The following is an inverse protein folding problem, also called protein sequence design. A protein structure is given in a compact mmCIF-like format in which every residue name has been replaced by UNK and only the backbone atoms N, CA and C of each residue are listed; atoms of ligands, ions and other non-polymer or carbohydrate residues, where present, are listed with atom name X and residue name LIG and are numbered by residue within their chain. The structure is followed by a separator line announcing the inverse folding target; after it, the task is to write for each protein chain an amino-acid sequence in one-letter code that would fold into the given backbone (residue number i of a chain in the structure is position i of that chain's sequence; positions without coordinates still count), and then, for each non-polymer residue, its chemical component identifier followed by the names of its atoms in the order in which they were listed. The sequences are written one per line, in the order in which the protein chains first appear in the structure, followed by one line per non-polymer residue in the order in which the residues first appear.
data_IF_580081704283
#
_entry.id   IF_580081704283
#
_cell.length_a   1.000
_cell.length_b   1.000
_cell.length_c   1.000
_cell.angle_alpha   90.00
_cell.angle_beta   90.00
_cell.angle_gamma   90.00
#
_symmetry.space_group_name_H-M   'P 1'
#
loop_
_entity.id
_entity.type
_entity.pdbx_description
1 polymer ?
#
# COMPACT_ATOMS: atom_id res chain seq x y z
N UNK A 1 13.11 0.88 -10.47
CA UNK A 1 11.99 1.69 -10.11
C UNK A 1 12.05 2.90 -10.57
N UNK A 2 10.74 3.25 -11.15
CA UNK A 2 10.87 4.93 -11.87
C UNK A 2 11.25 5.85 -10.62
N UNK A 3 11.10 5.72 -9.67
CA UNK A 3 10.94 6.33 -8.34
C UNK A 3 12.71 6.67 -7.95
N UNK A 4 13.33 5.82 -8.98
CA UNK A 4 14.95 6.05 -8.49
C UNK A 4 15.82 6.07 -9.76
N UNK A 5 15.06 6.47 -11.03
CA UNK A 5 15.86 6.19 -12.44
C UNK A 5 16.99 6.83 -12.59
N UNK A 6 17.38 8.42 -11.97
CA UNK A 6 18.27 9.76 -12.01
C UNK A 6 18.70 9.98 -10.94
N UNK A 7 20.48 9.37 -11.34
CA UNK A 7 21.14 9.81 -9.98
C UNK A 7 20.86 8.85 -8.92
N UNK A 8 21.83 9.41 -8.20
CA UNK A 8 21.87 8.71 -6.26
C UNK A 8 20.48 8.49 -5.73
N UNK A 9 19.10 8.11 -6.18
CA UNK A 9 17.64 8.04 -5.87
C UNK A 9 17.15 8.99 -5.19
N UNK A 10 17.64 10.00 -4.32
CA UNK A 10 17.45 10.58 -3.32
C UNK A 10 16.55 11.99 -3.89
N UNK A 11 17.16 12.80 -5.24
CA UNK A 11 16.05 13.67 -6.11
C UNK A 11 15.16 13.43 -6.70
N UNK A 12 14.90 11.62 -6.77
CA UNK A 12 13.29 11.84 -7.09
C UNK A 12 12.37 11.36 -6.10
N UNK A 13 13.01 10.78 -4.89
CA UNK A 13 11.96 10.39 -3.64
C UNK A 13 11.63 12.59 -3.28
N UNK A 14 12.89 13.09 -2.92
CA UNK A 14 12.47 14.48 -2.39
C UNK A 14 11.51 15.15 -3.80
N UNK A 15 11.40 15.11 -4.62
CA UNK A 15 10.33 15.34 -5.31
C UNK A 15 9.40 14.89 -5.87
N UNK A 16 9.04 13.40 -5.17
CA UNK A 16 7.47 12.98 -5.01
C UNK A 16 6.71 13.51 -3.22
N UNK A 17 7.94 13.74 -2.33
CA UNK A 17 7.68 13.80 -1.25
C UNK A 17 6.80 15.47 -1.43
N UNK A 18 7.42 16.27 -2.23
CA UNK A 18 7.19 17.67 -2.32
C UNK A 18 6.08 17.72 -2.91
N UNK A 19 5.49 17.27 -4.08
CA UNK A 19 4.23 17.41 -5.43
C UNK A 19 2.96 16.68 -4.01
N UNK A 20 3.65 15.64 -3.18
CA UNK A 20 2.30 15.63 -2.17
C UNK A 20 2.01 16.42 -1.58
N UNK A 21 2.35 17.62 -1.14
CA UNK A 21 2.04 18.99 -0.47
C UNK A 21 1.16 19.78 -1.18
N UNK A 22 1.33 19.68 -2.63
CA UNK A 22 0.74 20.84 -3.54
C UNK A 22 1.04 22.44 -3.70
N UNK A 23 2.53 22.79 -2.96
CA UNK A 23 3.38 23.38 -2.69
C UNK A 23 3.68 23.90 -3.98
N UNK A 24 4.35 25.52 -4.02
CA UNK A 24 5.43 25.98 -4.78
C UNK A 24 6.91 25.12 -5.30
N UNK A 25 6.99 24.48 -6.18
CA UNK A 25 8.21 23.66 -6.77
C UNK A 25 8.64 24.78 -7.77
N UNK A 26 10.33 24.55 -7.51
CA UNK A 26 11.35 25.61 -8.39
C UNK A 26 12.46 24.52 -9.08
N UNK A 27 12.27 24.51 -10.42
CA UNK A 27 13.13 23.84 -11.37
C UNK A 27 14.50 25.01 -11.67
N UNK A 28 15.49 24.50 -11.24
CA UNK A 28 16.83 25.28 -11.58
C UNK A 28 17.47 23.73 -12.81
N UNK A 29 18.03 24.66 -13.53
CA UNK A 29 18.62 23.76 -14.63
C UNK A 29 19.63 24.29 -15.48
N UNK A 30 20.61 24.35 -15.65
CA UNK A 30 22.00 24.63 -16.24
C UNK A 30 21.79 25.61 -17.19
N UNK A 31 20.34 25.01 -18.27
CA UNK A 31 20.26 25.26 -19.39
C UNK A 31 19.48 26.49 -19.60
N UNK A 32 18.61 27.04 -18.28
CA UNK A 32 17.87 28.06 -18.76
C UNK A 32 18.24 29.55 -17.84
N UNK A 33 18.18 30.43 -18.13
CA UNK A 33 18.59 31.38 -17.51
C UNK A 33 18.24 31.74 -16.21
N UNK A 34 17.01 31.16 -16.33
CA UNK A 34 16.13 31.62 -14.78
C UNK A 34 15.02 30.65 -14.40
N UNK A 35 14.81 30.28 -13.08
CA UNK A 35 14.43 29.18 -12.34
C UNK A 35 13.40 28.96 -12.90
N UNK A 36 12.70 27.78 -13.57
CA UNK A 36 11.17 27.43 -13.71
C UNK A 36 10.74 27.41 -12.35
N UNK A 37 9.52 28.69 -12.09
CA UNK A 37 8.60 28.46 -11.25
C UNK A 37 7.37 27.77 -10.95
N UNK A 38 6.22 27.03 -10.30
CA UNK A 38 5.81 25.88 -10.78
C UNK A 38 4.74 26.44 -9.22
N UNK A 39 3.47 27.45 -9.14
CA UNK A 39 3.34 27.90 -8.17
C UNK A 39 2.29 26.84 -6.98
N UNK A 40 1.91 26.14 -7.96
CA UNK A 40 0.99 24.93 -7.14
C UNK A 40 1.37 23.52 -8.00
N UNK A 41 1.90 23.05 -7.26
CA UNK A 41 2.74 21.40 -7.84
C UNK A 41 1.76 20.65 -7.05
N UNK A 42 0.61 20.10 -7.84
CA UNK A 42 0.26 18.73 -7.29
C UNK A 42 -0.41 17.70 -8.62
N UNK A 43 0.33 16.44 -8.14
CA UNK A 43 0.32 15.14 -8.86
C UNK A 43 -0.27 14.28 -8.19
N UNK A 44 -1.46 13.69 -8.58
CA UNK A 44 -2.32 12.13 -8.29
C UNK A 44 -1.13 11.17 -9.07
N UNK A 45 -1.11 9.95 -8.37
CA UNK A 45 -0.25 8.58 -8.92
C UNK A 45 -1.68 7.36 -8.32
N UNK A 46 -1.98 7.14 -9.56
CA UNK A 46 -2.58 5.48 -9.81
C UNK A 46 -1.52 4.55 -10.83
N UNK A 47 -1.82 3.62 -9.76
CA UNK A 47 -0.97 2.36 -10.65
C UNK A 47 -0.89 0.95 -10.37
N UNK A 48 -1.01 -0.37 -10.75
CA UNK A 48 -0.72 -1.45 -9.90
C UNK A 48 0.94 -1.44 -9.24
N UNK A 49 1.43 -2.50 -8.74
CA UNK A 49 2.21 -2.54 -8.44
C UNK A 49 2.39 -4.41 -7.87
N UNK A 50 3.49 -5.25 -8.01
CA UNK A 50 3.21 -6.40 -7.96
C UNK A 50 4.08 -6.34 -6.12
N UNK A 51 3.59 -7.54 -5.25
CA UNK A 51 3.91 -7.65 -3.92
C UNK A 51 5.59 -7.51 -4.24
N UNK A 52 6.19 -8.46 -4.64
CA UNK A 52 7.45 -8.36 -4.48
C UNK A 52 8.18 -7.17 -5.09
N UNK A 53 7.59 -6.19 -5.79
CA UNK A 53 8.32 -4.97 -6.27
C UNK A 53 7.95 -3.81 -5.16
N UNK A 54 6.81 -3.91 -4.31
CA UNK A 54 6.28 -2.97 -3.50
C UNK A 54 7.31 -3.02 -2.09
N UNK A 55 8.04 -4.04 -1.86
CA UNK A 55 9.34 -3.62 -0.50
C UNK A 55 10.32 -3.47 -1.67
N UNK A 56 10.69 -3.93 -2.51
CA UNK A 56 11.96 -3.16 -3.48
C UNK A 56 11.90 -1.66 -3.79
N UNK A 57 10.63 -0.94 -3.53
CA UNK A 57 10.33 0.08 -4.69
C UNK A 57 9.88 1.64 -3.53
N UNK A 58 9.31 1.21 -2.83
CA UNK A 58 8.57 2.04 -1.80
C UNK A 58 9.28 1.81 -0.55
N UNK A 59 9.78 0.87 -0.35
CA UNK A 59 10.15 0.41 1.42
C UNK A 59 11.54 0.02 1.40
N UNK A 60 12.26 -0.28 0.39
CA UNK A 60 13.84 0.13 0.48
C UNK A 60 14.60 1.56 0.61
N UNK A 61 14.65 1.61 1.55
CA UNK A 61 15.75 2.88 1.76
C UNK A 61 15.17 3.60 3.52
N UNK A 62 15.97 4.35 3.11
CA UNK A 62 15.44 5.32 5.00
C UNK A 62 13.57 5.79 4.77
N UNK A 63 12.93 5.60 6.01
CA UNK A 63 11.83 5.52 6.43
C UNK A 63 11.66 7.69 5.97
N UNK A 64 11.45 7.68 4.81
CA UNK A 64 11.13 9.00 4.22
C UNK A 64 9.85 9.44 4.50
N UNK A 65 9.11 8.09 4.66
CA UNK A 65 7.44 8.40 4.54
C UNK A 65 6.91 8.03 3.11
N UNK A 66 7.32 8.13 2.17
CA UNK A 66 6.97 7.90 0.73
C UNK A 66 5.74 6.92 1.04
N UNK A 67 6.28 5.55 1.54
CA UNK A 67 5.51 4.46 1.47
C UNK A 67 3.99 5.30 2.01
N UNK A 68 3.94 5.75 2.68
CA UNK A 68 2.90 6.61 4.19
C UNK A 68 1.94 7.60 3.29
N UNK A 69 2.42 7.77 2.28
CA UNK A 69 1.13 8.75 1.17
C UNK A 69 0.68 8.05 0.62
N UNK A 70 0.42 6.77 0.80
CA UNK A 70 0.00 5.95 -0.69
C UNK A 70 -1.52 5.12 -0.30
N UNK A 71 -2.78 5.40 -0.71
CA UNK A 71 -3.95 4.78 -0.34
C UNK A 71 -3.70 3.29 -1.11
N UNK A 72 -3.38 2.03 -0.47
CA UNK A 72 -2.99 0.86 -0.91
C UNK A 72 -4.40 -0.23 -1.08
N UNK A 73 -4.42 -0.65 -2.11
CA UNK A 73 -5.54 -1.61 -2.38
C UNK A 73 -5.11 -3.06 -2.66
N UNK A 74 -5.24 -3.95 -1.97
CA UNK A 74 -4.51 -5.52 -1.56
C UNK A 74 -5.74 -6.47 -1.51
N UNK A 75 -6.67 -6.53 -2.88
CA UNK A 75 -8.12 -7.14 -2.15
C UNK A 75 -7.69 -8.33 -2.38
N UNK A 76 -8.72 -9.46 -2.21
CA UNK A 76 -8.49 -10.96 -2.09
C UNK A 76 -8.44 -11.57 -3.79
N UNK A 77 -8.31 -12.43 -3.95
CA UNK A 77 -8.19 -12.80 -5.53
C UNK A 77 -10.05 -13.00 -5.70
N UNK A 78 -10.40 -12.43 -6.44
CA UNK A 78 -11.45 -12.03 -7.17
C UNK A 78 -11.39 -13.30 -8.10
N UNK A 79 -12.85 -13.66 -8.73
CA UNK A 79 -13.16 -15.28 -9.85
C UNK A 79 -13.12 -14.02 -10.54
N UNK A 80 -12.73 -14.26 -11.33
CA UNK A 80 -12.58 -13.64 -13.07
C UNK A 80 -14.04 -13.38 -13.63
N UNK A 81 -14.51 -12.68 -13.87
CA UNK A 81 -15.69 -12.15 -14.26
C UNK A 81 -15.83 -11.71 -15.92
N UNK A 82 -16.26 -12.07 -17.08
CA UNK A 82 -16.60 -11.54 -17.64
C UNK A 82 -16.79 -10.11 -17.72
N UNK A 83 -15.82 -9.13 -18.67
CA UNK A 83 -16.11 -7.55 -18.20
C UNK A 83 -17.19 -6.96 -18.91
N UNK A 84 -18.09 -6.20 -18.10
CA UNK A 84 -19.26 -5.20 -19.18
C UNK A 84 -18.70 -4.42 -19.60
N UNK A 85 -19.30 -4.43 -20.99
CA UNK A 85 -19.33 -3.20 -21.62
C UNK A 85 -19.76 -1.72 -21.79
N UNK A 86 -20.51 -1.30 -20.43
CA UNK A 86 -21.04 -0.34 -19.77
C UNK A 86 -20.12 1.09 -20.39
N UNK A 87 -20.57 1.35 -21.13
CA UNK A 87 -19.74 2.80 -21.47
C UNK A 87 -20.18 4.02 -20.04
N UNK A 88 -19.55 4.68 -19.70
CA UNK A 88 -19.64 5.98 -19.17
C UNK A 88 -20.96 6.55 -19.51
N UNK A 89 -21.62 6.80 -18.04
CA UNK A 89 -23.10 7.15 -18.18
C UNK A 89 -22.72 8.68 -18.70
N UNK A 90 -23.61 9.30 -19.61
CA UNK A 90 -23.40 10.78 -19.73
C UNK A 90 -23.81 11.72 -18.59
N UNK A 91 -24.24 11.12 -17.30
CA UNK A 91 -24.26 11.94 -16.33
C UNK A 91 -22.68 12.05 -15.75
N UNK A 92 -22.19 10.71 -15.74
CA UNK A 92 -20.50 11.16 -15.06
C UNK A 92 -19.23 12.23 -16.25
N UNK A 93 -19.71 11.54 -17.21
CA UNK A 93 -19.14 12.44 -18.36
C UNK A 93 -19.89 14.03 -18.40
N UNK A 94 -21.15 14.24 -18.09
CA UNK A 94 -20.99 15.82 -17.69
C UNK A 94 -20.23 16.26 -15.99
N UNK A 95 -20.41 15.85 -15.35
CA UNK A 95 -19.73 15.38 -13.64
C UNK A 95 -17.98 15.75 -14.11
N UNK A 96 -17.57 14.85 -14.80
CA UNK A 96 -16.35 15.35 -15.14
C UNK A 96 -16.30 16.68 -15.59
N UNK A 97 -16.63 16.85 -16.71
CA UNK A 97 -16.79 18.66 -17.36
C UNK A 97 -16.64 19.19 -16.63
N UNK A 98 -17.95 19.50 -15.35
CA UNK A 98 -18.23 20.05 -14.70
C UNK A 98 -16.93 20.57 -13.95
N UNK A 99 -16.40 19.65 -13.32
CA UNK A 99 -15.17 19.78 -12.50
C UNK A 99 -13.68 20.28 -13.34
N UNK A 100 -13.96 19.82 -14.56
CA UNK A 100 -12.85 20.27 -15.11
C UNK A 100 -12.74 21.89 -15.90
N UNK A 101 -14.34 21.98 -15.49
CA UNK A 101 -14.18 23.50 -15.89
C UNK A 101 -13.63 24.95 -14.23
N UNK A 102 -13.37 23.65 -13.17
CA UNK A 102 -13.33 24.80 -11.62
C UNK A 102 -12.30 25.65 -12.24
N UNK A 103 -12.25 27.04 -11.89
CA UNK A 103 -11.24 27.87 -11.61
C UNK A 103 -10.43 28.08 -10.70
N UNK A 104 -9.48 28.96 -10.14
CA UNK A 104 -8.55 28.95 -9.34
C UNK A 104 -9.49 30.57 -9.12
N UNK A 105 -9.48 31.12 -7.78
CA UNK A 105 -9.66 32.12 -7.59
C UNK A 105 -8.72 33.47 -7.31
N UNK A 106 -8.75 34.40 -7.86
CA UNK A 106 -7.69 35.83 -7.88
C UNK A 106 -7.57 36.07 -6.59
N UNK A 107 -6.32 36.06 -5.71
CA UNK A 107 -6.10 36.43 -4.92
C UNK A 107 -5.92 38.27 -4.98
N UNK A 108 -5.82 39.31 -3.87
CA UNK A 108 -5.74 40.72 -3.88
C UNK A 108 -4.33 41.24 -4.39
N UNK A 109 -3.54 40.65 -5.09
CA UNK A 109 -2.41 40.64 -6.36
C UNK A 109 -2.80 40.66 -7.00
N UNK A 110 -3.49 39.79 -8.03
CA UNK A 110 -4.31 39.47 -8.84
C UNK A 110 -3.63 38.41 -9.37
N UNK A 111 -3.11 37.77 -8.32
CA UNK A 111 -2.70 35.78 -8.54
C UNK A 111 -3.39 34.79 -8.47
N UNK A 112 -3.19 34.15 -9.64
CA UNK A 112 -4.63 32.94 -9.35
C UNK A 112 -4.13 31.95 -7.98
N UNK A 113 -5.22 31.59 -7.23
CA UNK A 113 -4.80 30.88 -6.24
C UNK A 113 -5.57 29.75 -5.65
N UNK A 114 -5.38 28.84 -5.89
CA UNK A 114 -6.30 27.90 -5.22
C UNK A 114 -7.33 28.17 -4.30
N UNK A 115 -8.84 28.03 -4.43
CA UNK A 115 -9.72 28.26 -3.92
C UNK A 115 -9.72 27.52 -2.12
N UNK A 116 -9.68 27.70 -0.98
CA UNK A 116 -10.06 27.35 0.07
C UNK A 116 -11.45 27.05 0.73
N UNK A 117 -11.61 25.80 0.44
CA UNK A 117 -12.68 25.57 1.25
C UNK A 117 -12.52 24.87 2.86
N UNK A 118 -13.86 25.92 3.53
CA UNK A 118 -13.29 25.29 5.35
C UNK A 118 -14.63 24.32 5.80
N UNK A 119 -13.84 23.45 6.35
CA UNK A 119 -15.11 22.90 7.37
C UNK A 119 -16.04 23.84 8.04
N UNK A 120 -17.57 22.81 7.77
CA UNK A 120 -18.94 23.34 9.13
C UNK A 120 -18.05 22.84 10.61
N UNK A 121 -18.53 24.03 11.03
CA UNK A 121 -17.80 23.83 13.02
C UNK A 121 -18.52 22.42 13.10
N UNK A 122 -19.57 21.70 12.37
CA UNK A 122 -19.67 20.14 12.97
C UNK A 122 -18.83 19.64 12.04
N UNK A 123 -18.43 19.74 11.13
CA UNK A 123 -17.08 18.61 10.45
C UNK A 123 -15.89 18.87 11.03
N UNK A 124 -15.49 19.99 11.81
CA UNK A 124 -14.44 20.22 12.53
C UNK A 124 -14.70 19.12 14.12
N UNK A 125 -15.86 19.23 14.80
CA UNK A 125 -15.80 18.83 15.65
C UNK A 125 -15.89 17.28 15.41
N UNK A 126 -16.07 16.47 14.39
CA UNK A 126 -16.02 15.51 13.90
C UNK A 126 -15.42 14.78 13.41
N UNK A 127 -14.54 15.77 13.12
CA UNK A 127 -12.70 15.65 12.44
C UNK A 127 -12.08 15.33 13.58
N UNK A 128 -11.88 16.45 14.76
CA UNK A 128 -11.20 16.28 15.46
C UNK A 128 -11.47 15.38 17.19
N UNK A 129 -12.66 14.86 17.20
CA UNK A 129 -12.95 13.54 17.66
C UNK A 129 -12.91 12.41 16.91
N UNK A 130 -13.13 12.22 15.98
CA UNK A 130 -12.29 10.67 15.10
C UNK A 130 -11.24 10.49 15.44
N UNK A 131 -10.16 11.94 14.95
CA UNK A 131 -8.81 11.68 14.95
C UNK A 131 -8.28 11.46 16.75
N UNK A 132 -8.76 12.33 17.47
CA UNK A 132 -8.27 12.04 19.21
C UNK A 132 -8.27 10.87 20.01
N UNK A 133 -9.86 10.71 19.63
CA UNK A 133 -10.42 9.48 19.99
C UNK A 133 -10.13 8.01 19.59
N UNK A 134 -9.28 8.68 18.06
CA UNK A 134 -8.99 6.96 17.49
C UNK A 134 -8.00 6.16 18.19
N UNK A 135 -8.20 4.94 18.56
CA UNK A 135 -7.20 3.96 19.32
C UNK A 135 -6.47 3.23 18.53
N UNK A 136 -6.39 3.41 17.36
CA UNK A 136 -5.21 3.77 16.17
C UNK A 136 -4.06 4.29 16.26
N UNK A 137 -4.10 5.71 17.08
CA UNK A 137 -3.18 6.21 17.45
C UNK A 137 -2.54 5.10 18.23
N UNK A 138 -2.06 4.21 18.69
CA UNK A 138 -1.05 3.62 19.51
C UNK A 138 -0.70 2.38 18.53
N UNK A 139 -0.46 2.26 17.04
CA UNK A 139 -0.14 1.85 16.49
C UNK A 139 1.38 1.82 16.52
N UNK A 140 2.41 0.78 15.93
CA UNK A 140 3.55 0.65 16.14
C UNK A 140 4.14 0.92 14.73
N UNK A 141 5.32 0.62 14.01
CA UNK A 141 5.73 0.85 12.81
C UNK A 141 5.43 1.23 11.77
N UNK A 142 5.68 1.04 10.76
CA UNK A 142 5.52 1.16 9.29
C UNK A 142 4.07 1.55 9.21
N UNK A 143 3.29 0.77 9.69
CA UNK A 143 1.78 1.19 9.42
C UNK A 143 0.98 2.55 10.73
N UNK A 144 1.90 2.68 12.00
CA UNK A 144 1.84 3.55 12.61
C UNK A 144 1.98 4.99 11.67
N UNK A 145 3.44 4.69 10.95
CA UNK A 145 3.74 6.42 10.09
C UNK A 145 2.70 6.58 8.85
N UNK A 146 1.91 4.97 8.40
CA UNK A 146 0.89 5.32 7.49
C UNK A 146 -0.49 5.84 8.07
N UNK A 147 -0.69 5.36 9.11
CA UNK A 147 -1.85 6.34 9.83
C UNK A 147 -1.81 7.72 10.15
N UNK A 148 -0.70 7.80 10.87
CA UNK A 148 0.13 9.19 11.17
C UNK A 148 -0.59 10.41 9.83
N UNK A 149 -0.61 9.79 8.38
CA UNK A 149 -0.80 10.47 7.22
C UNK A 149 -1.84 10.99 6.97
N UNK A 150 -2.89 10.14 7.87
CA UNK A 150 -4.01 10.16 7.31
C UNK A 150 -5.06 11.11 7.15
N UNK A 151 -5.11 12.00 8.80
CA UNK A 151 -5.63 13.37 8.79
C UNK A 151 -5.54 14.08 7.65
N UNK A 152 -4.68 14.44 7.18
CA UNK A 152 -4.48 15.24 5.80
C UNK A 152 -5.17 13.88 4.49
N UNK A 153 -5.26 12.45 4.57
CA UNK A 153 -5.91 12.05 3.22
C UNK A 153 -7.63 12.33 3.81
N UNK A 154 -7.99 12.04 4.84
CA UNK A 154 -9.47 12.56 5.61
C UNK A 154 -9.98 13.24 4.63
N UNK A 155 -9.11 14.82 4.82
CA UNK A 155 -9.60 15.95 4.53
C UNK A 155 -9.84 16.27 3.00
N UNK A 156 -8.54 15.86 2.55
CA UNK A 156 -8.61 15.26 0.85
C UNK A 156 -9.86 14.31 0.55
N UNK A 157 -10.40 13.38 0.72
CA UNK A 157 -11.17 12.58 0.47
C UNK A 157 -12.48 13.15 0.32
N UNK A 158 -12.68 13.57 2.10
CA UNK A 158 -13.71 14.99 2.21
C UNK A 158 -14.67 15.40 1.44
N UNK A 159 -13.40 16.37 1.24
CA UNK A 159 -13.38 17.71 -0.62
C UNK A 159 -13.98 16.91 -1.62
N UNK A 160 -13.42 15.73 -1.67
CA UNK A 160 -13.70 14.90 -3.08
C UNK A 160 -15.39 14.70 -2.73
N UNK A 161 -15.33 13.88 -1.69
CA UNK A 161 -17.10 13.36 -1.73
C UNK A 161 -17.84 14.68 -1.64
N UNK A 162 -17.55 15.61 -1.18
CA UNK A 162 -18.45 16.65 -0.89
C UNK A 162 -18.64 17.44 -2.50
N UNK A 163 -17.33 17.53 -3.51
CA UNK A 163 -17.89 18.25 -4.46
C UNK A 163 -18.06 16.98 -5.07
N UNK A 164 -17.94 15.47 -5.03
CA UNK A 164 -19.23 14.25 -6.11
C UNK A 164 -21.02 14.75 -5.49
N UNK A 165 -20.94 14.84 -4.56
CA UNK A 165 -21.99 14.89 -3.63
C UNK A 165 -23.04 16.25 -4.40
N UNK A 166 -21.91 17.69 -4.72
CA UNK A 166 -22.47 18.51 -5.41
C UNK A 166 -22.87 18.59 -7.00
N UNK A 167 -22.20 17.24 -7.42
CA UNK A 167 -22.42 16.95 -8.63
C UNK A 167 -23.44 16.02 -8.74
N UNK A 168 -23.68 15.12 -7.95
CA UNK A 168 -24.90 14.61 -8.33
C UNK A 168 -26.25 15.44 -7.56
N UNK A 169 -26.27 16.70 -7.17
CA UNK A 169 -27.81 17.45 -7.26
C UNK A 169 -27.74 18.60 -8.22
N UNK A 170 -27.19 18.91 -9.16
CA UNK A 170 -27.35 19.67 -9.94
C UNK A 170 -27.70 21.19 -9.87
N UNK A 171 -26.65 21.45 -8.49
CA UNK A 171 -26.24 22.82 -8.50
C UNK A 171 -25.38 23.43 -9.25
N UNK A 172 -25.45 24.73 -9.25
CA UNK A 172 -25.16 25.87 -9.86
C UNK A 172 -23.57 25.93 -8.85
N UNK A 173 -23.73 26.46 -8.23
CA UNK A 173 -22.72 26.67 -6.88
C UNK A 173 -22.23 25.83 -6.64
N UNK A 174 -20.92 26.36 -6.63
CA UNK A 174 -19.91 25.41 -5.80
C UNK A 174 -19.71 25.38 -4.21
N UNK A 175 -19.12 24.06 -3.91
CA UNK A 175 -19.66 23.94 -2.30
C UNK A 175 -18.60 25.04 -1.82
N UNK A 176 -18.91 25.98 -0.39
CA UNK A 176 -18.32 26.85 0.29
C UNK A 176 -17.63 26.29 1.56
N UNK A 177 -18.44 25.06 1.64
CA UNK A 177 -18.01 24.38 2.90
C UNK A 177 -17.99 22.55 3.12
N UNK A 178 -17.13 22.14 3.57
CA UNK A 178 -17.27 20.96 3.72
C UNK A 178 -18.07 20.30 5.10
N UNK A 179 -19.07 19.48 4.57
CA UNK A 179 -20.13 19.01 5.72
C UNK A 179 -19.54 18.13 6.44
N UNK A 180 -19.74 17.98 7.53
CA UNK A 180 -19.80 16.54 8.79
C UNK A 180 -20.36 15.27 7.85
N UNK A 181 -21.30 15.36 7.17
CA UNK A 181 -21.13 14.06 6.03
C UNK A 181 -20.57 13.69 5.27
N UNK A 182 -19.62 14.45 4.66
CA UNK A 182 -18.44 14.27 3.85
C UNK A 182 -17.78 13.26 4.62
N UNK A 183 -17.31 14.22 5.96
CA UNK A 183 -15.95 13.91 6.74
C UNK A 183 -16.11 12.32 7.30
N UNK A 184 -17.48 12.17 7.61
CA UNK A 184 -17.48 10.71 8.35
C UNK A 184 -17.64 9.52 7.07
N UNK A 185 -18.42 10.04 5.67
CA UNK A 185 -17.87 9.08 4.43
C UNK A 185 -16.43 8.93 4.45
N UNK A 186 -15.76 9.98 4.38
CA UNK A 186 -13.93 9.75 4.29
C UNK A 186 -13.70 8.87 5.39
N UNK A 187 -14.11 9.24 6.89
CA UNK A 187 -13.58 8.51 8.10
C UNK A 187 -13.81 6.90 7.73
N UNK A 188 -15.04 6.24 7.15
CA UNK A 188 -15.48 5.13 6.81
C UNK A 188 -14.33 4.39 5.59
N UNK A 189 -14.34 5.19 4.66
CA UNK A 189 -13.80 4.77 3.77
C UNK A 189 -12.21 4.39 3.85
N UNK A 190 -11.63 4.90 5.16
CA UNK A 190 -10.23 4.52 5.59
C UNK A 190 -10.31 3.89 6.50
N UNK A 191 -11.41 3.41 7.88
CA UNK A 191 -11.40 2.51 8.31
C UNK A 191 -11.88 1.40 8.33
N UNK A 192 -13.26 1.13 7.21
CA UNK A 192 -13.67 0.26 6.46
C UNK A 192 -12.83 -0.71 5.57
N UNK A 193 -12.46 0.19 4.55
CA UNK A 193 -11.93 -0.11 3.31
C UNK A 193 -10.04 -0.19 3.38
N UNK A 194 -9.81 0.98 3.25
CA UNK A 194 -8.03 1.56 2.80
C UNK A 194 -7.35 1.11 4.23
N UNK A 195 -7.74 0.84 5.74
CA UNK A 195 -7.24 0.55 6.83
C UNK A 195 -6.48 -1.31 6.31
N UNK A 196 -7.54 -1.90 6.38
CA UNK A 196 -7.70 -3.48 6.05
C UNK A 196 -6.80 -3.94 5.27
N UNK A 197 -7.10 -2.99 3.92
CA UNK A 197 -6.05 -2.93 2.90
C UNK A 197 -4.51 -2.86 3.16
N UNK A 198 -4.38 -1.76 3.65
CA UNK A 198 -3.42 -1.12 4.40
C UNK A 198 -2.18 -2.10 4.97
N UNK A 199 -3.44 -2.76 6.18
CA UNK A 199 -2.76 -4.33 6.93
C UNK A 199 -2.30 -5.30 6.50
N UNK A 200 -2.98 -5.40 5.05
CA UNK A 200 -2.15 -6.67 4.32
C UNK A 200 -1.12 -6.29 3.73
N UNK A 201 -1.07 -4.71 3.11
CA UNK A 201 -0.04 -4.70 2.23
C UNK A 201 1.61 -4.56 2.81
N UNK A 202 1.22 -4.28 3.99
CA UNK A 202 2.32 -3.65 5.17
C UNK A 202 2.66 -5.11 5.74
N UNK A 203 1.32 -5.94 6.38
CA UNK A 203 2.15 -6.91 6.79
C UNK A 203 2.75 -8.17 5.19
N UNK A 204 2.44 -8.03 4.15
CA UNK A 204 3.56 -8.29 3.54
C UNK A 204 4.77 -7.95 3.12
N UNK A 205 5.03 -6.80 3.16
CA UNK A 205 6.79 -6.20 2.91
C UNK A 205 7.45 -6.55 4.49
N UNK A 206 6.40 -6.85 5.91
CA UNK A 206 7.33 -7.12 7.03
C UNK A 206 7.87 -8.15 6.99
N UNK A 207 6.99 -9.63 5.97
CA UNK A 207 7.64 -10.82 5.99
C UNK A 207 8.98 -10.85 5.67
N UNK A 208 10.39 -11.52 6.15
CA UNK A 208 11.31 -11.93 5.83
C UNK A 208 11.64 -12.76 4.61
N UNK A 209 12.43 -13.08 3.62
CA UNK A 209 12.42 -14.04 3.17
C UNK A 209 12.74 -15.50 3.43
N UNK A 210 13.19 -15.93 4.67
CA UNK A 210 12.53 -16.95 5.30
C UNK A 210 11.58 -17.10 5.51
N UNK A 211 10.95 -16.44 6.45
CA UNK A 211 9.19 -16.71 6.66
C UNK A 211 7.75 -16.57 5.58
N UNK A 212 8.87 -15.88 4.28
CA UNK A 212 8.13 -16.31 2.64
C UNK A 212 8.43 -17.41 2.69
N UNK A 213 9.60 -17.91 2.25
CA UNK A 213 9.59 -19.39 1.87
C UNK A 213 9.24 -20.23 3.23
N UNK A 214 9.03 -19.81 4.09
CA UNK A 214 8.31 -20.76 5.52
C UNK A 214 7.26 -20.87 5.00
N UNK A 215 6.49 -19.56 4.84
CA UNK A 215 5.15 -19.57 4.54
C UNK A 215 4.40 -20.59 3.40
N UNK A 216 5.08 -20.48 2.26
CA UNK A 216 5.52 -21.02 0.91
C UNK A 216 4.76 -22.27 1.02
N UNK A 217 6.31 -22.99 2.20
CA UNK A 217 6.50 -24.87 2.66
C UNK A 217 5.35 -24.95 3.16
N UNK A 218 4.99 -24.44 4.18
CA UNK A 218 3.66 -24.83 4.87
C UNK A 218 2.41 -24.81 4.22
N UNK A 219 1.84 -23.96 3.23
CA UNK A 219 0.92 -23.82 2.11
C UNK A 219 1.34 -25.25 1.77
N UNK A 220 2.20 -25.78 1.21
CA UNK A 220 2.29 -26.98 0.47
C UNK A 220 2.32 -27.84 1.13
N UNK A 221 2.83 -28.21 2.42
CA UNK A 221 2.74 -29.08 3.19
C UNK A 221 0.60 -29.32 3.65
N UNK A 222 0.41 -28.15 4.24
CA UNK A 222 -1.03 -28.16 4.48
C UNK A 222 -1.92 -29.15 3.59
N UNK A 223 -1.27 -28.37 2.24
CA UNK A 223 -2.11 -28.93 0.63
C UNK A 223 -1.96 -30.56 0.38
N UNK A 224 -0.47 -31.43 0.87
CA UNK A 224 -0.79 -32.77 0.57
C UNK A 224 -0.35 -33.67 1.77
N UNK A 225 -0.26 -32.76 2.69
CA UNK A 225 -0.31 -33.73 4.04
C UNK A 225 0.76 -34.87 4.36
N UNK A 226 2.30 -34.68 3.94
CA UNK A 226 2.69 -35.58 3.93
C UNK A 226 3.12 -35.77 5.41
N UNK A 227 4.05 -36.93 5.84
CA UNK A 227 4.31 -36.84 7.62
C UNK A 227 5.70 -37.03 7.47
N UNK A 228 6.68 -36.61 6.35
CA UNK A 228 7.75 -36.65 6.06
C UNK A 228 8.20 -35.74 5.00
N UNK A 229 9.23 -34.96 5.12
CA UNK A 229 9.56 -34.16 4.15
C UNK A 229 11.21 -34.40 4.47
N UNK A 230 12.01 -33.95 3.31
CA UNK A 230 13.72 -34.07 3.50
C UNK A 230 13.65 -32.71 2.02
N UNK A 231 14.84 -31.99 2.41
CA UNK A 231 15.35 -31.07 1.52
C UNK A 231 15.29 -31.28 -0.16
N UNK A 232 15.91 -32.92 -0.77
CA UNK A 232 16.01 -33.35 -2.13
C UNK A 232 14.26 -33.34 -2.50
N UNK A 233 13.03 -33.54 -1.80
CA UNK A 233 11.70 -34.25 -2.23
C UNK A 233 11.12 -33.08 -2.60
N UNK A 234 11.11 -32.06 -1.10
CA UNK A 234 10.99 -30.31 -1.71
C UNK A 234 11.75 -29.72 -2.85
N UNK A 235 12.69 -29.87 -3.11
CA UNK A 235 13.69 -29.16 -4.18
C UNK A 235 13.08 -29.72 -5.52
N UNK A 236 12.91 -31.00 -5.61
CA UNK A 236 13.15 -31.49 -7.03
C UNK A 236 11.28 -32.49 -7.03
N UNK A 237 10.66 -32.51 -6.43
CA UNK A 237 9.46 -33.24 -6.52
C UNK A 237 8.25 -31.92 -5.87
N UNK A 238 8.14 -31.63 -5.28
CA UNK A 238 7.34 -30.39 -4.81
C UNK A 238 6.84 -29.81 -6.06
N UNK A 239 7.86 -29.21 -7.23
CA UNK A 239 7.42 -28.37 -7.85
C UNK A 239 7.41 -26.93 -7.47
N UNK A 240 7.55 -26.34 -6.86
CA UNK A 240 7.53 -24.96 -6.01
C UNK A 240 8.38 -24.19 -6.62
N UNK A 241 8.18 -23.36 -7.54
CA UNK A 241 9.11 -22.38 -8.63
C UNK A 241 10.59 -21.28 -6.92
N UNK A 242 9.60 -21.12 -6.02
CA UNK A 242 10.47 -20.61 -5.42
C UNK A 242 11.87 -21.42 -4.05
N UNK A 243 11.27 -22.82 -3.98
CA UNK A 243 11.73 -23.76 -3.73
C UNK A 243 12.43 -25.02 -4.17
N UNK A 244 13.25 -24.30 -5.50
CA UNK A 244 14.20 -25.20 -6.53
C UNK A 244 15.39 -25.31 -5.92
N UNK A 245 16.21 -24.60 -5.29
CA UNK A 245 17.66 -24.69 -4.71
C UNK A 245 17.51 -24.95 -3.08
N UNK A 246 18.19 -26.12 -2.67
CA UNK A 246 18.54 -26.54 -1.58
C UNK A 246 18.55 -25.64 -0.65
N UNK A 247 19.52 -24.53 -0.97
CA UNK A 247 19.36 -23.01 0.32
C UNK A 247 18.22 -22.69 1.01
N UNK A 248 17.27 -22.77 -0.12
CA UNK A 248 16.03 -22.01 0.01
C UNK A 248 14.98 -22.88 0.87
N UNK A 249 14.76 -24.18 0.27
CA UNK A 249 14.41 -25.41 1.19
C UNK A 249 14.85 -25.33 2.94
N UNK A 250 16.19 -25.36 2.86
CA UNK A 250 16.87 -25.19 3.94
C UNK A 250 16.70 -24.22 5.20
N UNK A 251 16.49 -23.02 4.29
CA UNK A 251 16.29 -21.64 4.96
C UNK A 251 14.71 -21.57 5.34
N UNK A 252 13.59 -22.52 4.78
CA UNK A 252 12.08 -22.40 5.27
C UNK A 252 12.05 -23.69 5.97
N UNK A 253 12.45 -24.83 6.31
CA UNK A 253 12.85 -26.06 7.15
C UNK A 253 13.29 -25.31 8.58
N UNK A 254 13.96 -25.06 8.55
CA UNK A 254 14.67 -24.17 9.61
C UNK A 254 13.98 -23.36 10.20
N UNK A 255 13.02 -22.34 9.63
CA UNK A 255 12.12 -21.18 9.86
C UNK A 255 11.15 -21.87 10.84
N UNK A 256 10.76 -23.52 9.70
CA UNK A 256 9.21 -24.19 10.59
C UNK A 256 9.70 -24.74 11.64
N UNK A 257 11.00 -25.34 12.06
CA UNK A 257 11.52 -25.88 12.84
C UNK A 257 11.21 -25.35 14.16
N UNK A 258 11.95 -23.99 13.59
CA UNK A 258 11.60 -22.83 14.92
C UNK A 258 9.99 -22.25 15.28
N UNK A 259 9.44 -22.61 14.84
CA UNK A 259 7.86 -22.54 14.98
C UNK A 259 7.13 -23.73 15.12
N UNK A 260 7.69 -25.34 15.36
CA UNK A 260 7.29 -26.43 16.22
C UNK A 260 6.66 -27.41 14.98
N UNK A 261 6.66 -26.84 13.74
CA UNK A 261 5.87 -27.52 12.48
C UNK A 261 6.62 -28.71 12.17
N UNK A 262 7.81 -28.54 12.55
CA UNK A 262 8.51 -29.74 11.54
C UNK A 262 10.19 -29.96 12.70
N UNK A 263 10.20 -31.24 12.86
CA UNK A 263 11.38 -32.34 13.80
C UNK A 263 12.06 -32.78 13.39
N UNK A 264 13.35 -32.44 13.06
CA UNK A 264 14.46 -33.36 12.72
C UNK A 264 14.80 -34.73 13.33
N UNK A 265 14.66 -35.66 12.52
CA UNK A 265 14.89 -37.06 12.56
C UNK A 265 16.16 -37.35 12.15
N UNK A 266 16.58 -38.07 13.66
CA UNK A 266 17.54 -38.43 14.54
C UNK A 266 17.96 -39.82 13.29
N UNK A 267 18.88 -39.93 12.61
CA UNK A 267 19.01 -41.12 11.44
C UNK A 267 20.18 -41.78 12.19
N UNK A 268 20.30 -42.85 13.19
CA UNK A 268 21.46 -43.62 13.18
C UNK A 268 22.32 -43.45 12.40
N UNK A 269 24.01 -43.67 12.30
CA UNK A 269 24.88 -44.06 11.08
C UNK A 269 25.06 -45.26 10.56
N UNK A 270 24.47 -44.93 9.21
CA UNK A 270 24.83 -46.21 8.41
C UNK A 270 26.20 -45.54 8.17
N UNK A 271 27.15 -46.67 8.06
CA UNK A 271 28.40 -46.90 7.82
C UNK A 271 28.57 -46.54 5.99
N UNK A 272 28.24 -46.31 5.59
CA UNK A 272 28.01 -45.74 4.22
C UNK A 272 28.70 -44.59 3.75
N UNK A 273 29.50 -44.19 2.99
CA UNK A 273 29.84 -42.57 2.34
C UNK A 273 29.06 -42.45 1.83
N UNK A 274 28.13 -41.28 2.03
CA UNK A 274 27.32 -40.39 0.92
C UNK A 274 26.81 -39.27 1.62
N UNK A 275 26.50 -37.98 1.63
CA UNK A 275 26.01 -37.27 2.23
C UNK A 275 24.95 -37.31 2.41
N UNK A 276 24.48 -37.00 3.97
CA UNK A 276 23.84 -37.01 5.00
C UNK A 276 22.76 -36.62 4.44
N UNK A 277 21.37 -38.10 4.78
CA UNK A 277 19.88 -37.71 4.21
C UNK A 277 19.49 -36.73 5.53
N UNK A 278 18.82 -35.43 5.71
CA UNK A 278 18.00 -34.50 6.48
C UNK A 278 16.51 -35.09 6.27
N UNK A 279 15.94 -35.83 7.20
CA UNK A 279 14.44 -36.42 7.39
C UNK A 279 13.86 -35.36 8.34
N UNK A 280 12.58 -34.46 7.93
CA UNK A 280 12.04 -33.97 9.20
C UNK A 280 10.55 -34.58 9.16
N UNK A 281 9.85 -34.94 10.19
CA UNK A 281 8.66 -34.83 10.73
C UNK A 281 7.74 -34.07 10.99
N UNK A 282 6.76 -33.66 10.21
CA UNK A 282 5.59 -32.99 10.35
C UNK A 282 5.16 -32.97 11.50
N UNK A 283 4.69 -32.02 11.85
CA UNK A 283 4.31 -31.98 13.51
C UNK A 283 2.24 -32.10 13.10
N UNK A 284 2.01 -33.80 14.06
CA UNK A 284 0.77 -33.77 13.64
C UNK A 284 -0.24 -32.31 13.77
N UNK A 285 -0.31 -31.80 14.55
CA UNK A 285 -1.02 -30.63 15.03
C UNK A 285 -1.47 -29.75 14.43
N UNK A 286 -0.84 -29.73 13.22
CA UNK A 286 -0.54 -28.41 11.90
C UNK A 286 -1.74 -29.11 10.98
N UNK A 287 -2.41 -30.32 11.21
CA UNK A 287 -3.32 -31.05 10.51
C UNK A 287 -4.84 -30.30 10.83
N UNK A 288 -4.66 -30.27 11.86
CA UNK A 288 -6.02 -30.01 13.13
C UNK A 288 -6.76 -28.57 12.58
#
# INVERSE_FOLDING_TARGET
GKFNRYGNGQGDRAFWLEVYGGRQHVVDRVKHDSPTVIPHLSVSVLGGIQPDKLRSSLFSGDDDGLHSRFLYMYPDPATRVKPDSKRLSDMMQVGVNKLYSLKMVTDRKGNAVPKTIFLTTHATDTFEKWWVENPKNQLEGLLAGWWGKLPGVVLRLALILEYLFWLSQNKKEEPEQITSDSINRAIRLIEDYFYPMAERAYGEVGITEKEKLAKILAKWILKNRPEIINTRSISREAKISELKKSKEVHIAIEHLQSLDWVQKIQTENGSAGGRKREDYRINPSVYI
#
